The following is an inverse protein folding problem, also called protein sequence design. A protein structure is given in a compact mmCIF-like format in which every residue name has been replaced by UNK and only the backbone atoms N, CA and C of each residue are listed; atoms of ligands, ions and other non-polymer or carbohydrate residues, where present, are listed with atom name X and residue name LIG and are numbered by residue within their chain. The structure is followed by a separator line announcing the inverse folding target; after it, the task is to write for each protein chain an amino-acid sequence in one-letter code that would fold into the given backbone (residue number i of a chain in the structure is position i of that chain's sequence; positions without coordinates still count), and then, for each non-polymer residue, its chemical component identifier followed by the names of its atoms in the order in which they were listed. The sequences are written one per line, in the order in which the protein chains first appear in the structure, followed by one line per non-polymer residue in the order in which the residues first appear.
data_IF_026004257430
#
_entry.id   IF_026004257430
#
_cell.length_a   1.000
_cell.length_b   1.000
_cell.length_c   1.000
_cell.angle_alpha   90.00
_cell.angle_beta   90.00
_cell.angle_gamma   90.00
#
_symmetry.space_group_name_H-M   'P 1'
#
loop_
_entity.id
_entity.type
_entity.pdbx_description
1 polymer ?
#
# COMPACT_ATOMS: atom_id res chain seq x y z
N UNK A 1 -1.47 16.05 -45.63
CA UNK A 1 -0.33 15.21 -46.25
C UNK A 1 1.49 14.98 -45.52
N UNK A 2 1.67 13.78 -45.34
CA UNK A 2 3.03 13.72 -45.06
C UNK A 2 3.71 14.46 -44.24
N UNK A 3 4.53 13.85 -43.84
CA UNK A 3 5.47 13.76 -42.88
C UNK A 3 6.97 14.53 -43.29
N UNK A 4 7.50 15.39 -42.04
CA UNK A 4 8.72 15.70 -42.02
C UNK A 4 9.77 15.21 -40.98
N UNK A 5 10.48 14.09 -41.62
CA UNK A 5 11.65 13.66 -41.08
C UNK A 5 12.96 14.47 -40.90
N UNK A 6 12.68 14.70 -39.52
CA UNK A 6 14.91 15.10 -39.38
C UNK A 6 15.48 14.24 -39.44
N UNK A 7 16.95 14.69 -40.15
CA UNK A 7 17.88 13.82 -40.13
C UNK A 7 18.74 14.57 -39.25
N UNK A 8 19.36 14.02 -38.83
CA UNK A 8 21.02 14.19 -38.33
C UNK A 8 21.88 15.34 -38.72
N UNK A 9 22.05 16.08 -37.77
CA UNK A 9 23.59 16.97 -38.66
C UNK A 9 24.56 16.43 -37.79
N UNK A 10 26.19 15.73 -37.91
CA UNK A 10 27.12 15.93 -37.49
C UNK A 10 27.81 16.95 -37.29
N UNK A 11 28.81 17.40 -36.26
CA UNK A 11 29.45 18.53 -36.73
C UNK A 11 30.66 17.95 -35.45
N UNK A 12 31.97 17.57 -35.37
CA UNK A 12 32.53 17.69 -37.05
C UNK A 12 33.98 18.53 -36.18
N UNK A 13 34.78 17.37 -35.73
CA UNK A 13 35.76 17.61 -34.51
C UNK A 13 37.22 18.78 -35.48
N UNK A 14 37.33 19.79 -34.38
CA UNK A 14 38.50 20.64 -34.76
C UNK A 14 40.25 20.37 -33.93
N UNK A 15 40.89 20.20 -34.01
CA UNK A 15 42.51 20.03 -33.35
C UNK A 15 43.03 21.26 -33.22
N UNK A 16 43.42 21.71 -32.25
CA UNK A 16 44.37 22.65 -32.39
C UNK A 16 44.87 22.32 -30.78
N UNK A 17 46.85 21.51 -30.92
CA UNK A 17 47.38 21.67 -30.08
C UNK A 17 48.94 22.83 -30.04
N UNK A 18 48.16 23.22 -29.06
CA UNK A 18 49.79 24.11 -27.88
C UNK A 18 50.24 23.62 -27.08
N UNK A 19 51.16 24.27 -26.16
CA UNK A 19 52.28 23.29 -25.58
C UNK A 19 51.76 23.93 -24.18
N UNK A 20 52.26 22.88 -23.17
CA UNK A 20 52.27 23.69 -21.97
C UNK A 20 53.89 24.64 -21.46
N UNK A 21 53.57 25.57 -20.89
CA UNK A 21 54.61 26.26 -19.89
C UNK A 21 54.06 26.63 -18.46
N UNK A 22 54.18 25.94 -17.21
CA UNK A 22 53.79 25.95 -15.81
C UNK A 22 54.27 27.21 -15.19
N UNK A 23 53.46 27.43 -14.26
CA UNK A 23 53.68 28.03 -13.02
C UNK A 23 52.73 28.52 -12.13
N UNK A 24 51.81 28.00 -11.33
CA UNK A 24 50.83 28.12 -10.19
C UNK A 24 50.76 29.54 -10.03
N UNK A 25 49.44 30.25 -10.15
CA UNK A 25 48.03 30.59 -9.44
C UNK A 25 46.72 30.97 -9.85
N UNK A 26 45.88 30.33 -9.26
CA UNK A 26 44.12 30.75 -9.45
C UNK A 26 44.03 29.77 -10.38
N UNK A 27 42.82 28.55 -10.03
CA UNK A 27 41.87 28.34 -10.48
C UNK A 27 40.86 28.97 -9.95
N UNK A 28 40.27 30.04 -11.57
CA UNK A 28 39.02 31.05 -11.54
C UNK A 28 37.94 29.92 -11.89
N UNK A 29 36.99 29.12 -11.56
CA UNK A 29 35.41 28.94 -12.26
C UNK A 29 35.08 29.89 -13.02
N UNK A 30 35.06 29.90 -13.85
CA UNK A 30 34.44 31.12 -14.95
C UNK A 30 33.27 29.36 -15.58
N UNK A 31 32.21 29.65 -15.08
CA UNK A 31 31.00 29.03 -15.59
C UNK A 31 30.86 27.54 -15.43
N UNK A 32 30.31 28.27 -13.98
CA UNK A 32 29.04 27.22 -12.93
C UNK A 32 27.60 27.09 -13.92
N UNK A 33 27.00 26.64 -14.70
CA UNK A 33 26.23 26.26 -14.91
C UNK A 33 24.97 25.54 -14.13
N UNK A 34 24.50 25.96 -13.92
CA UNK A 34 23.37 25.00 -12.88
C UNK A 34 22.37 25.42 -14.41
N UNK A 35 21.66 23.85 -14.43
CA UNK A 35 20.32 23.81 -15.16
C UNK A 35 19.62 23.56 -13.83
N UNK A 36 18.56 24.61 -14.02
CA UNK A 36 17.67 24.46 -12.81
C UNK A 36 16.44 23.59 -13.31
N UNK A 37 16.33 22.23 -13.35
CA UNK A 37 14.97 21.66 -14.05
C UNK A 37 14.20 21.67 -12.98
N UNK A 38 13.21 21.91 -13.63
CA UNK A 38 11.71 22.24 -12.87
C UNK A 38 11.23 20.81 -13.46
N UNK A 39 11.49 19.99 -12.20
CA UNK A 39 10.78 18.68 -12.16
C UNK A 39 9.16 19.12 -11.78
N UNK A 40 7.98 19.31 -12.76
CA UNK A 40 6.72 18.94 -12.60
C UNK A 40 6.34 17.54 -12.72
N UNK A 41 6.63 16.98 -11.53
CA UNK A 41 6.39 15.41 -10.91
C UNK A 41 5.12 14.96 -11.70
N UNK A 42 4.79 14.83 -13.24
CA UNK A 42 4.08 14.49 -13.78
C UNK A 42 2.50 13.44 -12.85
N UNK A 43 2.79 13.72 -12.23
CA UNK A 43 1.28 13.16 -11.18
C UNK A 43 0.51 13.30 -11.24
N UNK A 44 -0.41 12.02 -11.81
CA UNK A 44 -2.43 12.62 -12.11
C UNK A 44 -2.96 13.17 -10.82
N UNK A 45 -3.70 13.47 -11.38
CA UNK A 45 -5.42 14.01 -10.46
C UNK A 45 -5.32 13.11 -8.92
N UNK A 46 -5.87 11.96 -9.29
CA UNK A 46 -6.13 11.03 -8.67
C UNK A 46 -5.12 9.62 -9.08
N UNK A 47 -4.84 9.22 -8.24
CA UNK A 47 -3.96 7.65 -8.40
C UNK A 47 -3.97 7.17 -6.91
N UNK A 48 -4.18 6.00 -6.52
CA UNK A 48 -3.67 5.27 -5.01
C UNK A 48 -3.04 3.89 -5.62
N UNK A 49 -2.20 3.56 -4.76
CA UNK A 49 -1.84 2.18 -4.65
C UNK A 49 -1.83 1.63 -3.43
N UNK A 50 -1.94 -0.17 -3.44
CA UNK A 50 -1.21 -0.90 -2.28
C UNK A 50 -0.42 -1.01 -2.35
N UNK A 51 0.35 -1.33 -0.95
CA UNK A 51 2.12 -1.87 -0.94
C UNK A 51 1.31 -2.57 0.08
N UNK A 52 2.42 -3.87 -0.48
CA UNK A 52 2.57 -5.24 0.32
C UNK A 52 3.58 -5.58 0.01
N UNK A 53 4.67 -5.69 1.62
CA UNK A 53 5.96 -5.98 1.74
C UNK A 53 5.58 -7.09 2.74
N UNK A 54 6.37 -8.26 2.28
CA UNK A 54 6.38 -9.69 2.75
C UNK A 54 7.66 -9.50 2.99
N UNK A 55 8.15 -10.64 3.97
CA UNK A 55 9.28 -11.53 4.34
C UNK A 55 8.74 -12.60 5.09
N UNK A 56 9.17 -13.68 4.86
CA UNK A 56 8.38 -14.77 5.22
C UNK A 56 9.16 -15.94 6.49
N UNK A 57 10.82 -15.13 6.68
CA UNK A 57 11.96 -15.60 7.50
C UNK A 57 11.44 -14.93 8.43
N UNK A 58 11.17 -13.74 8.94
CA UNK A 58 10.82 -12.36 9.99
C UNK A 58 9.22 -12.91 10.49
N UNK A 59 8.38 -12.93 9.38
CA UNK A 59 6.96 -12.79 9.13
C UNK A 59 6.68 -11.53 9.07
N UNK A 60 7.15 -10.60 8.81
CA UNK A 60 7.16 -9.02 8.45
C UNK A 60 5.47 -8.87 7.46
N UNK A 61 5.09 -8.10 7.29
CA UNK A 61 3.61 -8.04 6.65
C UNK A 61 3.04 -6.93 6.78
N UNK A 62 3.83 -5.75 6.28
CA UNK A 62 2.84 -4.39 5.97
C UNK A 62 2.32 -4.28 5.11
N UNK A 63 0.73 -3.83 5.20
CA UNK A 63 -0.34 -3.65 4.16
C UNK A 63 -0.55 -1.89 4.44
N UNK A 64 -0.44 -1.00 3.57
CA UNK A 64 -1.27 -0.24 3.70
C UNK A 64 -1.52 0.86 2.39
N UNK A 65 -1.96 1.63 2.46
CA UNK A 65 -2.11 2.13 0.76
C UNK A 65 -0.78 3.84 1.08
N UNK A 66 -0.81 4.11 -0.64
CA UNK A 66 -0.18 5.53 -0.98
C UNK A 66 -1.37 6.16 -1.82
N UNK A 67 -1.13 7.39 -1.64
CA UNK A 67 -2.19 8.22 -2.71
C UNK A 67 -0.75 8.87 -3.46
N UNK A 68 -0.87 8.35 -4.68
CA UNK A 68 0.75 8.95 -5.46
C UNK A 68 0.00 10.02 -6.15
N UNK A 69 -1.37 10.42 -6.83
CA UNK A 69 -2.15 11.72 -6.68
C UNK A 69 -1.66 12.97 -6.08
N UNK A 70 -2.40 13.99 -7.21
CA UNK A 70 -2.31 15.59 -6.02
C UNK A 70 -3.05 15.84 -4.90
N UNK A 71 -4.76 15.07 -5.47
CA UNK A 71 -5.91 15.08 -4.60
C UNK A 71 -6.02 14.52 -3.99
N UNK A 72 -7.02 14.36 -2.57
CA UNK A 72 -7.65 13.53 -1.70
C UNK A 72 -8.49 12.67 -2.09
N UNK A 73 -8.13 11.40 -1.60
CA UNK A 73 -8.71 9.83 -2.11
C UNK A 73 -9.44 9.32 -0.49
N UNK A 74 -10.61 9.07 -1.06
CA UNK A 74 -11.29 7.69 -0.12
C UNK A 74 -9.94 6.51 -0.36
N UNK A 75 -10.12 6.02 0.61
CA UNK A 75 -9.35 4.30 0.47
C UNK A 75 -9.68 3.47 1.24
N UNK A 76 -10.04 2.28 0.88
CA UNK A 76 -10.23 1.08 1.12
C UNK A 76 -9.34 -0.48 1.23
N UNK A 77 -9.24 -0.99 2.02
CA UNK A 77 -8.54 -2.66 1.73
C UNK A 77 -9.30 -3.83 1.98
N UNK A 78 -9.47 -4.02 1.47
CA UNK A 78 -10.17 -5.97 1.73
C UNK A 78 -8.43 -7.19 1.86
N UNK A 79 -9.21 -7.92 2.93
CA UNK A 79 -8.47 -8.57 2.74
C UNK A 79 -8.87 -10.67 2.76
N UNK A 80 -8.34 -11.27 1.75
CA UNK A 80 -8.97 -12.91 1.67
C UNK A 80 -7.72 -13.32 2.30
N UNK A 81 -7.58 -14.65 2.83
CA UNK A 81 -6.54 -15.33 3.16
C UNK A 81 -6.81 -17.14 2.79
N UNK A 82 -5.96 -17.86 2.81
CA UNK A 82 -5.89 -19.47 2.37
C UNK A 82 -5.14 -19.40 3.42
N UNK A 83 -4.78 -20.67 4.31
CA UNK A 83 -4.47 -21.50 5.25
C UNK A 83 -4.42 -23.33 4.12
N UNK A 84 -3.38 -23.43 3.61
CA UNK A 84 -3.53 -24.18 3.41
C UNK A 84 -2.38 -25.80 3.98
N UNK A 85 -2.73 -27.18 3.95
CA UNK A 85 -1.59 -27.91 4.39
C UNK A 85 -2.24 -29.41 3.35
N UNK A 86 -1.03 -29.74 2.83
CA UNK A 86 -0.64 -30.56 2.15
C UNK A 86 -1.38 -30.73 0.27
N UNK A 87 -1.71 -28.71 0.53
CA UNK A 87 -2.42 -28.34 -1.29
C UNK A 87 -3.58 -28.27 -1.13
N UNK A 88 -4.27 -28.75 0.46
CA UNK A 88 -5.74 -28.54 0.75
C UNK A 88 -6.12 -27.41 1.28
N UNK A 89 -7.09 -26.60 1.76
CA UNK A 89 -7.50 -26.03 2.44
C UNK A 89 -7.59 -26.41 3.96
N UNK A 90 -7.06 -25.64 4.81
CA UNK A 90 -8.02 -26.61 6.17
C UNK A 90 -8.83 -25.79 6.83
N UNK A 91 -9.88 -24.78 5.89
CA UNK A 91 -10.94 -24.29 5.75
C UNK A 91 -11.93 -25.11 5.00
N UNK A 92 -13.01 -26.19 5.37
CA UNK A 92 -13.84 -26.95 4.73
C UNK A 92 -14.94 -26.33 3.67
N UNK A 93 -14.37 -25.72 2.54
CA UNK A 93 -15.05 -24.89 1.86
C UNK A 93 -15.27 -25.17 0.37
N UNK A 94 -16.20 -26.15 -0.01
CA UNK A 94 -15.93 -26.54 -1.65
C UNK A 94 -15.68 -25.37 -2.28
N UNK A 95 -15.90 -24.57 -2.88
CA UNK A 95 -16.00 -23.27 -3.58
C UNK A 95 -14.60 -22.71 -3.21
N UNK A 96 -13.74 -22.88 -2.09
CA UNK A 96 -12.14 -22.31 -2.39
C UNK A 96 -11.76 -23.27 -3.34
N UNK A 97 -10.82 -22.25 -4.03
CA UNK A 97 -9.34 -22.96 -4.97
C UNK A 97 -8.76 -22.21 -4.70
N UNK A 98 -7.43 -23.32 -4.31
CA UNK A 98 -6.09 -22.77 -3.61
C UNK A 98 -5.24 -21.95 -4.80
N UNK A 99 -5.47 -22.29 -5.87
CA UNK A 99 -4.74 -21.26 -7.02
C UNK A 99 -5.44 -19.87 -7.36
N UNK A 100 -7.35 -19.89 -6.88
CA UNK A 100 -7.31 -18.56 -7.04
C UNK A 100 -7.36 -17.72 -5.58
N UNK A 101 -7.23 -16.68 -5.70
CA UNK A 101 -7.52 -15.87 -4.52
C UNK A 101 -8.65 -15.26 -4.18
N UNK A 102 -9.15 -14.86 -5.93
CA UNK A 102 -11.08 -14.65 -5.55
C UNK A 102 -11.72 -15.48 -4.57
N UNK A 103 -11.15 -16.76 -4.63
CA UNK A 103 -12.64 -17.51 -3.94
C UNK A 103 -12.26 -18.04 -2.58
N UNK A 104 -11.22 -17.55 -2.19
CA UNK A 104 -10.67 -17.60 -0.96
C UNK A 104 -11.34 -16.62 0.60
N UNK A 105 -11.67 -17.53 1.06
CA UNK A 105 -12.34 -16.63 2.39
C UNK A 105 -12.06 -15.18 3.31
N UNK A 106 -13.15 -14.21 2.63
CA UNK A 106 -12.29 -12.68 3.19
C UNK A 106 -11.94 -12.81 4.96
N UNK A 107 -10.75 -12.44 4.93
CA UNK A 107 -10.24 -12.07 6.30
C UNK A 107 -11.53 -11.45 7.24
N UNK A 108 -11.93 -11.64 8.24
CA UNK A 108 -12.91 -10.51 9.30
C UNK A 108 -12.27 -10.94 10.54
N UNK A 109 -11.86 -9.64 11.60
CA UNK A 109 -11.35 -9.79 12.41
C UNK A 109 -12.53 -10.30 14.20
N UNK A 110 -11.47 -10.44 14.87
CA UNK A 110 -12.80 -10.83 16.04
C UNK A 110 -11.93 -10.69 17.65
N UNK A 111 -12.99 -10.66 18.68
CA UNK A 111 -14.23 -10.43 18.84
C UNK A 111 -15.25 -8.95 18.33
N UNK A 112 -16.48 -9.03 18.08
CA UNK A 112 -17.68 -8.71 17.75
C UNK A 112 -17.77 -6.92 18.91
N UNK A 113 -17.09 -6.79 20.01
CA UNK A 113 -17.80 -5.69 20.32
C UNK A 113 -17.07 -5.82 22.22
N UNK A 114 -15.57 -5.38 22.37
CA UNK A 114 -15.60 -4.76 23.75
C UNK A 114 -15.27 -3.27 23.29
N UNK A 115 -16.20 -2.47 23.62
CA UNK A 115 -16.40 -1.27 23.44
C UNK A 115 -14.81 -0.65 24.42
N UNK A 116 -13.93 0.32 23.45
CA UNK A 116 -13.14 0.91 23.96
C UNK A 116 -11.55 -0.02 23.70
N UNK A 117 -11.81 -1.02 22.73
CA UNK A 117 -10.64 -1.66 22.20
C UNK A 117 -10.41 -1.83 20.80
N UNK A 118 -8.89 -2.16 20.98
CA UNK A 118 -8.69 -2.39 19.32
C UNK A 118 -9.07 -3.23 18.44
N UNK A 119 -9.33 -3.29 17.55
CA UNK A 119 -9.28 -4.88 16.69
C UNK A 119 -8.85 -5.13 16.40
N UNK A 120 -8.79 -7.07 16.78
CA UNK A 120 -7.98 -8.39 17.33
C UNK A 120 -7.56 -8.72 16.15
N UNK A 121 -6.43 -9.17 16.11
CA UNK A 121 -5.60 -9.98 14.93
C UNK A 121 -6.20 -11.43 14.61
N UNK A 122 -7.43 -11.73 15.62
CA UNK A 122 -8.19 -13.59 15.34
C UNK A 122 -9.38 -12.69 14.41
N UNK A 123 -9.54 -14.13 14.14
CA UNK A 123 -10.61 -14.28 13.25
C UNK A 123 -12.36 -15.06 13.60
N UNK A 124 -13.07 -14.19 13.50
CA UNK A 124 -14.10 -14.91 13.79
C UNK A 124 -14.68 -15.50 12.12
N UNK A 125 -15.72 -16.43 11.88
CA UNK A 125 -16.62 -17.25 11.35
C UNK A 125 -16.04 -18.32 10.49
N UNK A 126 -16.29 -18.33 9.40
CA UNK A 126 -15.53 -19.60 8.04
C UNK A 126 -14.07 -19.54 8.65
N UNK A 127 -13.20 -18.45 8.50
CA UNK A 127 -11.55 -18.31 8.71
C UNK A 127 -11.03 -18.63 10.50
N UNK A 128 -12.05 -18.78 11.45
CA UNK A 128 -11.58 -19.20 12.75
C UNK A 128 -10.54 -20.44 12.91
N UNK A 129 -10.87 -21.20 12.21
CA UNK A 129 -9.97 -22.68 12.46
C UNK A 129 -8.77 -22.23 12.11
N UNK A 130 -8.22 -20.95 11.07
CA UNK A 130 -6.37 -20.42 11.42
C UNK A 130 -6.23 -19.83 12.86
N UNK A 131 -6.95 -19.51 13.58
CA UNK A 131 -6.68 -18.43 15.14
C UNK A 131 -5.52 -19.49 15.86
N UNK A 132 -5.56 -21.31 15.54
CA UNK A 132 -4.92 -22.22 16.18
C UNK A 132 -3.27 -21.71 15.83
N UNK A 133 -3.49 -21.29 14.23
CA UNK A 133 -2.21 -21.57 13.71
C UNK A 133 -1.40 -19.78 13.39
N UNK A 134 -1.91 -18.74 12.99
CA UNK A 134 -1.73 -17.51 12.79
C UNK A 134 -2.74 -16.46 13.34
N UNK A 135 -2.16 -15.39 13.87
CA UNK A 135 -2.62 -14.21 14.09
C UNK A 135 -2.47 -12.72 13.02
N UNK A 136 -2.79 -11.85 12.89
CA UNK A 136 -2.54 -10.85 12.48
C UNK A 136 -1.89 -9.68 13.56
N UNK A 137 -1.41 -9.28 13.36
CA UNK A 137 -0.55 -7.65 13.86
C UNK A 137 -1.35 -6.70 13.24
N UNK A 138 -2.22 -5.88 13.67
CA UNK A 138 -2.96 -5.01 12.94
C UNK A 138 -2.28 -3.66 13.87
N UNK A 139 -2.08 -2.45 12.35
CA UNK A 139 -1.67 -1.19 13.16
C UNK A 139 0.00 -1.36 12.89
N UNK A 140 0.21 -0.20 13.12
CA UNK A 140 1.61 -0.19 13.71
C UNK A 140 1.90 -0.06 14.99
N UNK A 141 3.20 -0.06 15.75
CA UNK A 141 3.67 -0.01 16.84
C UNK A 141 4.37 1.92 17.13
N UNK A 142 5.09 2.06 16.13
CA UNK A 142 5.97 3.52 16.00
C UNK A 142 5.09 4.52 16.04
N UNK A 143 5.51 5.81 16.35
CA UNK A 143 4.78 6.71 16.51
C UNK A 143 5.75 7.82 16.17
N UNK A 144 4.90 8.89 15.64
CA UNK A 144 5.85 10.29 15.58
C UNK A 144 7.21 10.29 14.51
N UNK A 145 7.55 11.03 15.18
CA UNK A 145 9.75 10.68 14.58
C UNK A 145 9.49 9.12 13.82
N UNK A 146 9.50 8.29 15.06
CA UNK A 146 9.71 6.41 14.85
C UNK A 146 8.83 6.16 13.94
N UNK A 147 7.85 6.66 13.12
CA UNK A 147 6.58 6.31 12.25
C UNK A 147 7.81 5.61 11.59
N UNK A 148 6.84 4.32 10.59
CA UNK A 148 7.85 3.58 9.10
C UNK A 148 8.07 4.53 8.34
N UNK A 149 9.21 4.37 7.41
CA UNK A 149 9.63 5.28 6.19
C UNK A 149 9.01 3.98 5.04
N UNK A 150 8.40 4.51 3.53
CA UNK A 150 8.09 3.90 3.21
C UNK A 150 8.78 4.31 1.86
N UNK A 151 9.06 3.59 0.41
CA UNK A 151 9.67 3.87 -0.75
C UNK A 151 8.31 4.27 -1.60
N UNK A 152 7.87 5.38 -2.03
CA UNK A 152 6.61 5.79 -3.12
C UNK A 152 6.61 5.25 -4.18
N UNK A 153 5.47 4.32 -4.71
CA UNK A 153 5.37 3.72 -5.83
C UNK A 153 6.01 4.02 -7.21
N UNK A 154 6.43 3.59 -8.05
CA UNK A 154 7.19 4.20 -9.52
C UNK A 154 6.03 4.01 -10.34
N UNK A 155 5.08 2.80 -10.28
CA UNK A 155 4.48 2.85 -11.48
C UNK A 155 2.89 3.96 -10.78
N UNK A 156 2.68 5.09 -11.71
CA UNK A 156 2.17 6.45 -11.48
C UNK A 156 1.12 5.94 -12.27
N UNK A 157 0.40 5.39 -13.40
CA UNK A 157 -1.00 4.95 -13.83
C UNK A 157 -1.77 4.88 -13.34
N UNK A 158 -2.83 5.48 -12.97
CA UNK A 158 -4.08 5.17 -11.86
C UNK A 158 -5.17 4.29 -12.73
N UNK A 159 -4.88 3.27 -13.80
CA UNK A 159 -5.52 2.48 -14.13
C UNK A 159 -4.73 1.27 -13.90
N UNK A 160 -3.62 0.95 -13.56
CA UNK A 160 -2.99 -0.25 -13.43
C UNK A 160 -3.60 -0.86 -12.02
N UNK A 161 -3.33 -1.94 -12.42
CA UNK A 161 -3.88 -2.87 -11.03
C UNK A 161 -3.07 -3.44 -10.35
N UNK A 162 -1.52 -3.09 -10.70
CA UNK A 162 -0.92 -3.94 -10.04
C UNK A 162 -0.32 -3.11 -8.06
N UNK A 163 0.26 -3.98 -8.03
CA UNK A 163 0.90 -3.31 -6.10
C UNK A 163 1.92 -3.31 -6.20
N UNK A 164 2.54 -2.29 -5.18
CA UNK A 164 3.45 -2.31 -4.99
C UNK A 164 4.32 -3.03 -3.84
N UNK A 165 4.38 -4.47 -4.69
CA UNK A 165 4.99 -5.46 -3.87
C UNK A 165 6.19 -5.80 -3.92
N UNK A 166 6.83 -5.81 -2.49
CA UNK A 166 8.05 -6.04 -2.06
C UNK A 166 8.58 -7.21 -1.14
N UNK A 167 10.02 -7.71 -1.36
CA UNK A 167 10.29 -8.92 -0.71
C UNK A 167 9.95 -9.91 -1.24
N UNK A 168 9.44 -10.95 -0.57
CA UNK A 168 8.34 -12.03 -0.84
C UNK A 168 7.16 -11.97 -1.36
N UNK A 169 6.58 -10.76 -1.65
CA UNK A 169 5.29 -10.08 -1.84
C UNK A 169 4.97 -10.80 -3.40
N UNK A 170 3.99 -11.17 -3.40
CA UNK A 170 3.53 -11.22 -4.93
C UNK A 170 2.49 -10.43 -5.62
N UNK A 171 2.72 -9.61 -6.36
CA UNK A 171 1.56 -8.83 -7.24
C UNK A 171 0.75 -10.03 -8.43
N UNK A 172 -0.23 -10.02 -8.53
CA UNK A 172 -1.11 -10.64 -9.33
C UNK A 172 -1.38 -10.50 -10.67
N UNK A 173 -1.38 -8.82 -11.12
CA UNK A 173 -1.01 -8.35 -12.36
C UNK A 173 0.39 -8.32 -13.25
N UNK A 174 1.49 -8.26 -12.59
CA UNK A 174 2.90 -8.55 -12.61
C UNK A 174 3.17 -9.88 -12.82
N UNK A 175 2.75 -11.02 -11.76
CA UNK A 175 2.85 -12.25 -11.51
C UNK A 175 4.55 -12.41 -10.60
N UNK A 176 4.96 -11.36 -9.58
CA UNK A 176 5.96 -11.32 -9.14
C UNK A 176 6.15 -10.06 -8.25
N UNK A 177 7.51 -9.63 -7.83
CA UNK A 177 7.92 -8.76 -6.96
C UNK A 177 7.71 -6.97 -8.06
N UNK A 178 6.89 -6.25 -7.56
CA UNK A 178 7.18 -5.19 -8.37
C UNK A 178 7.60 -3.31 -7.60
N UNK A 179 8.06 -3.90 -6.49
CA UNK A 179 8.73 -2.78 -6.03
C UNK A 179 10.10 -2.94 -5.11
N UNK A 180 10.95 -2.22 -4.99
CA UNK A 180 12.06 -2.74 -4.37
C UNK A 180 11.98 -2.74 -3.10
N UNK A 181 13.21 -3.32 -2.16
CA UNK A 181 13.13 -3.77 -0.97
C UNK A 181 12.93 -5.14 -0.64
N UNK A 182 13.38 -5.87 0.54
CA UNK A 182 13.75 -6.94 0.67
C UNK A 182 12.39 -7.63 1.70
N UNK A 183 11.05 -6.54 1.82
CA UNK A 183 9.92 -6.76 2.71
C UNK A 183 10.26 -7.13 3.71
N UNK A 184 11.50 -6.66 4.67
CA UNK A 184 11.58 -6.98 6.43
C UNK A 184 11.05 -5.72 6.44
N UNK A 185 10.88 -5.48 8.14
CA UNK A 185 9.94 -4.51 8.75
C UNK A 185 11.28 -3.54 9.00
N UNK A 186 11.05 -2.27 8.35
CA UNK A 186 12.21 -1.45 8.46
C UNK A 186 13.19 -1.01 7.51
N UNK A 187 13.03 -2.40 6.38
CA UNK A 187 14.20 -1.64 5.33
C UNK A 187 14.45 -0.46 5.10
N UNK A 188 13.85 0.56 4.93
CA UNK A 188 13.65 1.92 4.81
C UNK A 188 13.97 2.14 5.75
N UNK A 189 14.87 3.52 5.39
CA UNK A 189 15.34 4.04 6.31
C UNK A 189 15.44 5.85 5.69
N UNK A 190 15.37 7.03 7.16
CA UNK A 190 15.36 8.52 6.72
C UNK A 190 16.90 9.08 5.38
N UNK A 191 16.52 9.29 4.36
CA UNK A 191 17.54 9.67 3.14
C UNK A 191 17.59 8.87 2.36
N UNK A 192 16.92 7.25 2.54
CA UNK A 192 17.38 6.78 1.32
C UNK A 192 16.62 6.88 0.10
N UNK A 193 17.21 6.34 -0.66
CA UNK A 193 16.90 6.61 -2.25
C UNK A 193 16.45 5.42 -3.03
N UNK A 194 15.80 4.86 -3.69
CA UNK A 194 15.85 3.82 -5.04
C UNK A 194 14.86 4.26 -6.42
N UNK A 195 15.93 3.68 -7.09
CA UNK A 195 15.08 3.49 -8.49
C UNK A 195 14.01 1.83 -8.81
N UNK A 196 13.35 2.17 -9.37
CA UNK A 196 12.51 1.28 -9.35
C UNK A 196 13.38 0.29 -10.21
N UNK A 197 12.68 -1.02 -9.99
CA UNK A 197 12.66 -2.21 -10.80
C UNK A 197 12.58 -2.58 -11.85
N UNK A 198 13.25 -3.37 -13.20
CA UNK A 198 12.76 -3.16 -14.67
C UNK A 198 11.34 -4.04 -14.98
N UNK A 199 10.05 -2.83 -13.89
CA UNK A 199 8.82 -3.18 -14.37
C UNK A 199 8.50 -2.35 -15.65
N UNK A 200 7.00 -2.87 -16.22
CA UNK A 200 6.55 -1.93 -16.92
C UNK A 200 5.44 -1.29 -16.68
N UNK A 201 6.00 0.31 -16.69
CA UNK A 201 4.83 1.32 -16.35
C UNK A 201 5.29 2.05 -15.52
N UNK A 202 6.72 1.54 -14.81
CA UNK A 202 7.06 2.40 -13.78
C UNK A 202 8.17 3.65 -14.55
N UNK A 203 7.96 4.69 -13.24
CA UNK A 203 8.56 6.18 -13.52
C UNK A 203 10.31 4.98 -14.12
N UNK A 204 11.02 6.21 -14.45
CA UNK A 204 12.41 6.06 -14.66
C UNK A 204 13.52 7.09 -13.37
N UNK A 205 12.42 8.16 -12.66
CA UNK A 205 12.99 8.68 -12.04
C UNK A 205 13.57 7.80 -10.26
N UNK A 206 14.50 8.94 -9.90
CA UNK A 206 14.71 8.41 -8.20
C UNK A 206 13.49 8.72 -7.12
N UNK A 207 13.34 7.95 -6.41
CA UNK A 207 12.77 8.15 -5.68
C UNK A 207 12.96 8.14 -4.11
N UNK A 208 12.61 8.97 -3.29
CA UNK A 208 13.60 9.26 -1.97
C UNK A 208 12.14 8.71 -1.34
N UNK A 209 11.94 7.90 -0.05
CA UNK A 209 11.27 7.85 1.03
C UNK A 209 10.66 8.80 1.98
N UNK A 210 9.90 7.82 2.13
CA UNK A 210 8.68 9.13 3.27
C UNK A 210 8.40 8.29 3.80
N UNK A 211 7.66 8.97 4.89
CA UNK A 211 7.42 8.19 6.30
C UNK A 211 5.56 8.20 6.22
N UNK A 212 4.91 7.29 6.28
CA UNK A 212 3.89 7.07 6.67
C UNK A 212 2.87 8.04 7.52
N UNK A 213 1.66 8.43 7.53
CA UNK A 213 0.85 9.17 8.21
C UNK A 213 1.09 8.29 9.74
N UNK A 214 0.99 9.71 10.82
CA UNK A 214 1.28 8.82 12.36
C UNK A 214 -0.26 8.44 12.56
N UNK A 215 -0.24 7.24 13.28
CA UNK A 215 -1.51 6.39 13.45
C UNK A 215 -1.73 7.00 15.11
N UNK A 216 -2.99 7.17 14.64
CA UNK A 216 -3.43 8.12 15.89
C UNK A 216 -4.64 7.03 17.04
N UNK A 217 -4.88 6.29 16.33
CA UNK A 217 -5.52 5.04 16.44
C UNK A 217 -5.11 3.63 16.17
N UNK A 218 -4.92 2.58 16.93
CA UNK A 218 -5.29 1.41 16.61
C UNK A 218 -6.46 1.46 15.76
N UNK A 219 -6.28 -0.25 14.60
CA UNK A 219 -7.43 -0.68 13.82
C UNK A 219 -8.68 -0.68 14.59
N UNK A 220 -9.85 -0.12 14.17
CA UNK A 220 -11.07 -0.73 14.81
C UNK A 220 -12.36 -1.32 14.03
N UNK A 221 -12.85 -1.94 14.69
CA UNK A 221 -14.10 -2.55 14.05
C UNK A 221 -15.21 -1.61 13.92
N UNK A 222 -16.03 -1.57 12.99
CA UNK A 222 -17.11 -0.43 13.06
C UNK A 222 -17.67 -0.69 13.83
N UNK A 223 -18.44 -1.35 14.58
CA UNK A 223 -18.70 -1.00 16.26
C UNK A 223 -18.06 -0.96 17.22
N UNK A 224 -16.36 -0.74 17.07
CA UNK A 224 -15.93 -0.13 18.17
C UNK A 224 -15.28 1.04 17.69
N UNK A 225 -15.40 1.73 16.29
CA UNK A 225 -15.42 3.02 15.94
C UNK A 225 -16.81 3.36 16.33
N UNK A 226 -17.82 2.71 16.12
CA UNK A 226 -19.65 3.62 16.44
C UNK A 226 -19.54 3.86 17.85
N UNK A 227 -18.58 3.01 18.55
CA UNK A 227 -18.88 3.33 20.40
C UNK A 227 -18.00 4.30 20.87
N UNK A 228 -17.09 4.71 20.30
CA UNK A 228 -15.69 5.40 20.42
C UNK A 228 -16.32 7.04 19.59
N UNK A 229 -17.54 7.13 19.30
CA UNK A 229 -18.44 7.89 18.47
C UNK A 229 -17.71 8.59 17.81
N UNK A 230 -17.60 7.81 16.72
CA UNK A 230 -17.43 7.83 14.88
C UNK A 230 -16.20 9.07 14.51
N UNK A 231 -15.02 8.85 15.29
CA UNK A 231 -14.09 9.59 15.51
C UNK A 231 -13.38 9.68 13.67
N UNK A 232 -12.86 10.93 13.13
CA UNK A 232 -12.45 11.30 12.18
C UNK A 232 -10.99 10.96 12.24
N UNK A 233 -10.15 10.03 11.84
CA UNK A 233 -8.35 10.40 12.03
C UNK A 233 -7.39 9.53 11.50
N UNK A 234 -6.30 9.89 11.28
CA UNK A 234 -5.54 8.69 10.89
C UNK A 234 -5.59 6.66 11.84
N UNK A 235 -6.49 6.57 11.02
CA UNK A 235 -6.42 4.90 11.52
C UNK A 235 -7.85 4.22 10.46
N UNK A 236 -7.69 2.62 10.37
CA UNK A 236 -8.79 2.48 9.66
C UNK A 236 -10.15 1.75 10.34
N UNK A 237 -10.93 1.31 10.22
CA UNK A 237 -11.80 0.84 10.45
C UNK A 237 -12.62 0.04 9.46
N UNK A 238 -12.53 -1.39 10.18
CA UNK A 238 -12.78 -2.75 9.75
C UNK A 238 -14.29 -3.07 9.89
N UNK A 239 -15.22 -2.82 8.74
CA UNK A 239 -16.43 -3.03 8.23
C UNK A 239 -16.62 -4.86 8.79
N UNK A 240 -16.82 -5.40 9.95
CA UNK A 240 -17.02 -6.98 9.72
C UNK A 240 -17.96 -7.66 9.12
N UNK A 241 -19.22 -7.43 8.70
CA UNK A 241 -20.12 -7.71 7.54
C UNK A 241 -19.38 -8.09 6.09
N UNK A 242 -18.79 -6.95 5.56
CA UNK A 242 -17.88 -7.08 4.37
C UNK A 242 -16.54 -7.32 4.13
N UNK A 243 -16.11 -6.81 5.10
CA UNK A 243 -14.60 -7.13 5.30
C UNK A 243 -13.53 -5.88 4.89
N UNK A 244 -14.09 -5.33 4.90
CA UNK A 244 -13.64 -3.84 3.98
C UNK A 244 -13.48 -2.85 5.48
N UNK A 245 -11.83 -2.47 4.93
CA UNK A 245 -11.69 -1.52 5.93
C UNK A 245 -10.92 -0.18 5.47
N UNK A 246 -12.04 0.95 5.99
CA UNK A 246 -11.60 2.37 5.45
C UNK A 246 -10.87 2.74 6.27
N UNK A 247 -10.20 4.23 5.32
CA UNK A 247 -8.94 4.90 5.81
C UNK A 247 -9.92 5.92 6.64
N UNK A 248 -9.97 6.10 7.83
CA UNK A 248 -11.08 7.06 8.45
C UNK A 248 -10.83 8.59 8.33
N UNK A 249 -10.41 8.92 7.31
CA UNK A 249 -9.57 10.56 6.65
C UNK A 249 -9.40 10.29 5.79
N UNK A 250 -9.65 11.48 4.57
CA UNK A 250 -9.40 11.81 3.78
C UNK A 250 -7.45 11.39 3.60
N UNK A 251 -6.90 10.30 2.36
CA UNK A 251 -5.76 10.18 2.15
C UNK A 251 -5.01 11.56 1.20
N UNK A 252 -4.55 12.44 1.99
CA UNK A 252 -3.77 13.74 0.94
C UNK A 252 -2.67 13.00 -0.10
N UNK A 253 -2.77 13.91 -0.99
CA UNK A 253 -1.97 13.51 -2.02
C UNK A 253 -0.23 13.55 -1.68
N UNK A 254 0.05 12.25 -1.93
CA UNK A 254 1.71 12.38 -2.08
C UNK A 254 2.00 11.72 -0.22
N UNK A 255 0.91 11.16 0.15
CA UNK A 255 0.82 10.23 1.61
C UNK A 255 0.43 9.18 1.53
N UNK A 256 0.78 8.31 2.30
CA UNK A 256 0.43 6.89 2.95
C UNK A 256 0.00 6.79 4.18
N UNK A 257 -1.31 6.25 4.21
CA UNK A 257 -1.58 5.32 5.47
C UNK A 257 -0.76 4.98 6.31
N UNK A 258 -1.05 4.73 7.58
CA UNK A 258 -0.75 4.26 8.31
C UNK A 258 -0.53 2.73 7.94
N UNK A 259 -0.08 1.57 8.60
CA UNK A 259 -0.30 0.01 8.49
C UNK A 259 -1.52 -0.37 8.63
N UNK A 260 -2.56 -1.26 8.06
CA UNK A 260 -3.78 -2.03 8.43
C UNK A 260 -2.99 -3.05 8.97
N UNK A 261 -2.11 -3.92 8.39
CA UNK A 261 -1.19 -5.12 9.00
C UNK A 261 0.36 -4.12 8.92
N UNK A 262 0.91 -5.26 10.07
CA UNK A 262 2.39 -5.17 10.52
C UNK A 262 3.02 -6.18 10.12
N UNK A 263 2.15 -7.53 11.02
CA UNK A 263 3.21 -8.95 10.68
C UNK A 263 1.84 -10.05 10.91
N UNK A 264 2.50 -11.07 10.18
CA UNK A 264 1.67 -12.64 10.40
C UNK A 264 2.70 -12.73 11.38
N UNK A 265 1.99 -13.28 12.46
CA UNK A 265 2.01 -13.98 14.44
C UNK A 265 2.07 -15.86 14.18
N UNK A 266 2.97 -16.40 13.71
CA UNK A 266 2.85 -17.83 14.24
C UNK A 266 2.37 -18.23 15.83
N UNK A 267 1.31 -18.94 15.61
CA UNK A 267 0.48 -19.67 16.83
C UNK A 267 1.35 -20.73 17.45
N UNK A 268 1.08 -21.32 18.77
CA UNK A 268 1.25 -22.56 19.23
C UNK A 268 1.32 -23.96 18.01
N UNK A 269 0.09 -23.99 17.67
CA UNK A 269 -0.13 -25.05 17.08
C UNK A 269 0.51 -25.30 15.74
N UNK A 270 1.23 -24.06 15.08
CA UNK A 270 2.15 -24.53 13.96
C UNK A 270 3.56 -24.86 14.05
N UNK A 271 3.41 -25.16 14.89
CA UNK A 271 5.19 -26.17 15.59
C UNK A 271 4.70 -27.74 15.73
N UNK A 272 3.41 -28.10 15.65
CA UNK A 272 3.07 -29.21 15.72
C UNK A 272 2.29 -29.51 14.47
N UNK A 273 2.30 -28.91 13.42
CA UNK A 273 1.80 -29.03 11.78
C UNK A 273 2.81 -30.07 10.97
N UNK A 274 1.80 -31.01 11.07
CA UNK A 274 2.78 -32.24 9.88
C UNK A 274 2.53 -32.06 8.43
N UNK A 275 3.73 -32.14 7.75
CA UNK A 275 3.66 -32.26 6.32
C UNK A 275 3.34 -30.68 5.96
N UNK A 276 3.71 -30.41 4.20
CA UNK A 276 4.03 -29.14 3.90
C UNK A 276 2.43 -28.29 4.18
N UNK A 277 2.76 -26.92 3.98
CA UNK A 277 2.03 -26.10 4.66
C UNK A 277 1.84 -24.92 3.91
N UNK A 278 1.37 -24.10 3.86
CA UNK A 278 1.25 -22.34 3.28
C UNK A 278 0.05 -21.32 3.69
N UNK A 279 0.27 -20.32 4.32
CA UNK A 279 -0.37 -19.37 4.78
C UNK A 279 -0.13 -17.72 3.43
N UNK A 280 -1.39 -17.48 3.44
CA UNK A 280 -0.98 -16.72 2.29
C UNK A 280 -2.27 -15.54 2.48
N UNK A 281 -2.03 -14.28 2.43
CA UNK A 281 -2.86 -12.93 2.35
C UNK A 281 -2.69 -12.42 1.35
N UNK A 282 -4.30 -12.23 0.39
CA UNK A 282 -4.54 -11.52 -0.26
C UNK A 282 -4.82 -10.07 -0.20
N UNK A 283 -4.58 -9.43 -0.71
CA UNK A 283 -4.84 -7.69 -0.35
C UNK A 283 -5.36 -7.00 -1.97
N UNK A 284 -6.68 -6.82 -1.15
CA UNK A 284 -7.60 -5.43 -2.70
C UNK A 284 -7.63 -4.46 -2.24
N UNK A 285 -7.19 -3.33 -2.76
CA UNK A 285 -7.28 -2.45 -2.94
C UNK A 285 -8.27 -1.19 -3.52
N UNK A 286 -8.94 -0.06 -2.90
CA UNK A 286 -9.90 0.33 -3.74
C UNK A 286 -9.49 2.03 -3.65
N UNK A 287 -9.40 3.23 -4.68
CA UNK A 287 -9.22 4.46 -4.09
C UNK A 287 -10.48 5.35 -5.34
N UNK A 288 -11.08 6.39 -4.56
CA UNK A 288 -11.78 7.13 -4.99
C UNK A 288 -12.12 8.49 -4.97
N UNK A 289 -11.59 9.19 -5.62
CA UNK A 289 -12.29 10.60 -5.39
C UNK A 289 -13.71 10.67 -4.85
N UNK A 290 -13.95 12.43 -4.82
CA UNK A 290 -15.05 12.82 -3.54
C UNK A 290 -16.00 12.24 -4.97
N UNK A 291 -16.31 12.43 -6.37
CA UNK A 291 -17.08 12.82 -7.49
C UNK A 291 -17.45 11.58 -7.66
N UNK A 292 -16.26 10.77 -7.42
CA UNK A 292 -16.67 9.42 -8.04
C UNK A 292 -17.08 8.19 -6.74
N UNK A 293 -17.27 8.49 -5.67
CA UNK A 293 -17.70 7.43 -4.47
C UNK A 293 -18.70 6.68 -4.54
N UNK A 294 -19.89 6.84 -5.67
CA UNK A 294 -20.86 6.25 -6.17
C UNK A 294 -20.48 4.92 -6.58
N UNK A 295 -18.48 4.76 -7.34
CA UNK A 295 -17.75 4.09 -8.11
C UNK A 295 -17.91 2.53 -7.14
N UNK A 296 -16.94 3.30 -5.80
CA UNK A 296 -17.12 2.34 -4.72
C UNK A 296 -17.81 1.39 -4.21
N UNK A 297 -18.71 1.37 -4.16
CA UNK A 297 -19.84 0.88 -3.90
C UNK A 297 -20.46 -0.07 -5.35
N UNK A 298 -20.15 -0.14 -6.83
CA UNK A 298 -20.72 -1.03 -7.68
C UNK A 298 -20.53 -2.57 -7.77
N UNK A 299 -19.09 -2.75 -7.11
CA UNK A 299 -18.60 -4.33 -6.54
C UNK A 299 -19.41 -4.77 -5.90
N UNK A 300 -19.73 -3.84 -4.98
CA UNK A 300 -20.48 -5.03 -3.14
C UNK A 300 -21.92 -4.92 -3.65
N UNK A 301 -22.08 -3.56 -4.54
CA UNK A 301 -23.91 -3.73 -4.77
C UNK A 301 -24.22 -5.20 -6.25
N UNK A 302 -23.33 -5.19 -6.71
CA UNK A 302 -23.02 -6.61 -7.56
C UNK A 302 -23.19 -7.86 -6.99
N UNK A 303 -22.12 -7.83 -5.81
CA UNK A 303 -22.12 -9.12 -4.60
C UNK A 303 -23.10 -9.03 -3.91
N UNK A 304 -24.23 -8.06 -3.91
CA UNK A 304 -25.34 -7.94 -2.73
C UNK A 304 -24.61 -7.50 -1.35
N UNK A 305 -23.76 -7.15 -1.05
CA UNK A 305 -23.12 -6.83 0.02
C UNK A 305 -23.71 -5.56 0.47
N UNK A 306 -24.21 -5.24 1.49
CA UNK A 306 -24.58 -4.10 2.38
C UNK A 306 -23.31 -2.93 2.42
N UNK A 307 -23.63 -1.58 1.42
CA UNK A 307 -22.77 -0.53 1.90
C UNK A 307 -22.85 0.32 2.81
N UNK A 308 -24.11 0.35 3.74
CA UNK A 308 -24.14 1.17 4.58
C UNK A 308 -23.32 1.61 5.92
N UNK A 309 -22.05 0.96 6.15
CA UNK A 309 -21.38 0.99 7.10
C UNK A 309 -20.32 1.61 6.58
N UNK A 310 -19.88 1.32 5.13
CA UNK A 310 -18.87 2.18 4.34
C UNK A 310 -19.40 3.56 3.90
N UNK A 311 -20.57 3.54 3.23
CA UNK A 311 -21.34 4.69 3.10
C UNK A 311 -21.05 5.87 4.49
N UNK A 312 -21.65 5.43 5.66
CA UNK A 312 -21.27 5.73 7.02
C UNK A 312 -19.87 6.39 7.71
N UNK A 313 -19.27 5.69 7.48
CA UNK A 313 -17.46 6.23 7.58
C UNK A 313 -17.38 7.36 6.49
N UNK A 314 -17.40 7.02 5.37
CA UNK A 314 -17.28 8.12 4.26
C UNK A 314 -18.77 9.66 4.46
N UNK A 315 -19.87 9.23 5.06
CA UNK A 315 -20.30 10.84 5.32
C UNK A 315 -19.74 11.40 6.56
N UNK A 316 -19.21 10.64 7.66
CA UNK A 316 -18.62 11.24 8.50
C UNK A 316 -16.88 12.06 8.29
N UNK A 317 -16.73 11.16 7.30
CA UNK A 317 -15.33 12.06 7.06
C UNK A 317 -15.59 13.43 6.19
N UNK A 318 -16.98 13.39 5.59
CA UNK A 318 -17.07 14.36 4.47
C UNK A 318 -17.35 15.35 5.49
N UNK A 319 -18.91 15.10 6.42
CA UNK A 319 -19.16 16.14 7.70
C UNK A 319 -18.25 16.99 8.45
N UNK A 320 -16.71 15.96 8.64
CA UNK A 320 -15.96 16.85 9.45
C UNK A 320 -14.71 17.77 8.63
N UNK A 321 -14.95 17.94 7.30
CA UNK A 321 -14.50 19.08 6.41
C UNK A 321 -15.39 19.99 5.94
N UNK A 322 -16.74 19.87 6.32
CA UNK A 322 -17.56 21.37 6.16
C UNK A 322 -17.79 22.12 7.58
N UNK A 323 -17.06 23.07 7.65
CA UNK A 323 -17.05 24.32 8.86
C UNK A 323 -18.32 24.30 9.10
N UNK A 324 -18.69 24.00 10.50
CA UNK A 324 -19.95 24.56 11.20
C UNK A 324 -20.48 25.80 10.44
N UNK A 325 -21.54 26.11 9.74
CA UNK A 325 -22.40 27.20 10.01
C UNK A 325 -22.50 28.53 10.64
#
# INVERSE_FOLDING_TARGET
MKKRTKNLIKIGGLAAVLALIGGTFAFTSFGQRALNITEDTNRPEYGGRVHDYFDDESGNKDVFSENFGTSQLFTRIKLTELFSKNGVSIVDEPTIDVNDPETWPTWIPGPSGIAGSEAAGTRIGINEPINQYFHLSLGQSTHGADRPWFLPTFNLDPLSMMTAAAGAGFDMEHEGVTHPGDGTANYWGAGDTSFALPVAGDSAEEHAVQQVLDQERPPLTYAQWLNAGTPVGNFWVIDQDTGWAYWANFLAGGAATSFLVDSKLPQGALADIEGDWSYQLHVIGQFASEGDISQFWESDDAAGLSTEHGERVIEEILDAQTPAP
#
